data_IF_862806407990
#
_entry.id   IF_862806407990
#
_cell.length_a   1.000
_cell.length_b   1.000
_cell.length_c   1.000
_cell.angle_alpha   90.00
_cell.angle_beta   90.00
_cell.angle_gamma   90.00
#
_symmetry.space_group_name_H-M   'P 1'
#
loop_
_entity.id
_entity.type
_entity.pdbx_description
1 polymer ?
#
# COMPACT_ATOMS: atom_id res chain seq x y z
N UNK A 1 -1.15 -33.36 14.58
CA UNK A 1 -3.23 -33.65 13.51
C UNK A 1 -2.34 -33.21 12.41
N UNK A 2 -2.11 -34.32 11.62
CA UNK A 2 -1.80 -34.04 10.02
C UNK A 2 -2.99 -34.10 9.10
N UNK A 3 -3.33 -32.74 8.80
CA UNK A 3 -4.02 -32.08 7.45
C UNK A 3 -3.06 -32.97 6.40
N UNK A 4 -4.19 -33.95 6.03
CA UNK A 4 -3.86 -34.54 4.89
C UNK A 4 -4.68 -34.46 4.14
N UNK A 5 -4.49 -33.31 3.14
CA UNK A 5 -5.68 -33.14 2.41
C UNK A 5 -5.23 -33.92 0.49
N UNK A 6 -6.17 -34.72 0.02
CA UNK A 6 -5.52 -35.36 -0.86
C UNK A 6 -5.70 -34.41 -2.09
N UNK A 7 -4.73 -34.69 -2.92
CA UNK A 7 -5.11 -33.74 -4.27
C UNK A 7 -5.74 -34.28 -5.27
N UNK A 8 -6.44 -33.36 -5.54
CA UNK A 8 -7.36 -33.76 -6.57
C UNK A 8 -7.20 -32.59 -7.87
N UNK A 9 -6.33 -31.17 -7.55
CA UNK A 9 -5.76 -30.18 -8.43
C UNK A 9 -4.71 -31.43 -9.62
N UNK A 10 -5.13 -31.74 -10.58
CA UNK A 10 -4.32 -32.07 -11.57
C UNK A 10 -3.09 -31.31 -12.51
N UNK A 11 -3.32 -30.23 -12.81
CA UNK A 11 -3.15 -28.77 -13.57
C UNK A 11 -3.52 -27.49 -12.99
N UNK A 12 -2.12 -26.95 -13.05
CA UNK A 12 -1.97 -25.41 -12.75
C UNK A 12 -1.66 -24.50 -14.59
N UNK A 13 -2.02 -23.46 -14.88
CA UNK A 13 -2.08 -22.56 -15.64
C UNK A 13 -0.72 -21.95 -15.37
N UNK A 14 0.40 -21.85 -15.58
CA UNK A 14 1.75 -21.36 -15.69
C UNK A 14 1.57 -19.72 -16.19
N UNK A 15 2.32 -19.12 -15.85
CA UNK A 15 2.59 -17.83 -16.27
C UNK A 15 2.75 -17.73 -17.60
N UNK A 16 2.64 -18.47 -18.60
CA UNK A 16 2.91 -18.57 -20.01
C UNK A 16 1.51 -18.89 -20.75
N UNK A 17 0.71 -19.45 -19.94
CA UNK A 17 -0.68 -20.00 -20.06
C UNK A 17 -0.50 -21.64 -19.89
N UNK A 18 0.46 -21.89 -20.24
CA UNK A 18 1.22 -23.75 -20.42
C UNK A 18 0.65 -24.28 -18.99
N UNK A 19 -0.23 -25.46 -19.55
CA UNK A 19 -0.71 -26.26 -18.69
C UNK A 19 0.50 -27.32 -18.22
N UNK A 20 0.66 -27.48 -16.81
CA UNK A 20 1.52 -27.73 -16.41
C UNK A 20 1.00 -28.61 -15.04
N UNK A 21 1.68 -29.77 -14.53
CA UNK A 21 1.24 -30.69 -13.61
C UNK A 21 1.42 -29.61 -12.16
N UNK A 22 0.44 -30.12 -11.30
CA UNK A 22 0.34 -29.40 -9.85
C UNK A 22 1.27 -30.31 -9.26
N UNK A 23 2.29 -29.95 -8.02
CA UNK A 23 3.31 -30.43 -7.08
C UNK A 23 3.05 -29.31 -5.89
N UNK A 24 2.74 -30.04 -5.08
CA UNK A 24 2.38 -29.56 -3.69
C UNK A 24 3.71 -29.00 -2.97
N UNK A 25 5.27 -30.38 -3.08
CA UNK A 25 6.03 -29.89 -3.35
C UNK A 25 7.22 -28.18 -3.30
N UNK A 26 6.35 -27.93 -4.83
CA UNK A 26 6.97 -26.74 -4.85
C UNK A 26 6.21 -25.50 -3.86
N UNK A 27 4.93 -25.73 -3.61
CA UNK A 27 4.41 -24.25 -2.38
C UNK A 27 4.96 -25.12 -1.13
N UNK A 28 5.16 -25.61 -0.83
CA UNK A 28 6.21 -26.45 0.69
C UNK A 28 7.63 -25.80 0.50
N UNK A 29 8.31 -25.93 -0.55
CA UNK A 29 9.67 -25.36 -0.51
C UNK A 29 9.55 -23.83 -0.72
N UNK A 30 8.70 -22.82 -1.41
CA UNK A 30 8.28 -21.87 -1.58
C UNK A 30 7.93 -21.02 -0.20
N UNK A 31 6.66 -21.79 0.47
CA UNK A 31 6.69 -21.14 1.84
C UNK A 31 8.07 -21.60 2.92
N UNK A 32 8.54 -22.36 2.92
CA UNK A 32 9.72 -22.84 3.75
C UNK A 32 10.93 -22.03 3.18
N UNK A 33 10.96 -20.92 2.01
CA UNK A 33 12.44 -19.93 1.73
C UNK A 33 12.05 -18.89 2.00
N UNK A 34 10.52 -18.57 2.13
CA UNK A 34 10.12 -17.28 2.61
C UNK A 34 10.23 -17.27 4.31
N UNK A 35 9.71 -18.06 4.73
CA UNK A 35 9.88 -18.39 6.19
C UNK A 35 11.25 -18.19 6.87
N UNK A 36 12.42 -18.99 5.94
CA UNK A 36 14.01 -19.02 6.71
C UNK A 36 14.38 -17.66 5.93
N UNK A 37 13.74 -17.20 5.28
CA UNK A 37 14.29 -15.40 5.27
C UNK A 37 13.99 -14.41 6.20
N UNK A 38 12.90 -14.39 6.68
CA UNK A 38 12.46 -13.91 7.59
C UNK A 38 12.76 -14.05 9.40
N UNK A 39 13.47 -15.25 9.44
CA UNK A 39 14.34 -16.03 10.72
C UNK A 39 13.27 -17.32 11.05
N UNK A 40 12.16 -17.34 9.90
CA UNK A 40 11.60 -18.75 10.38
C UNK A 40 10.49 -18.46 10.77
N UNK A 41 9.20 -18.98 10.84
CA UNK A 41 7.78 -19.41 11.50
C UNK A 41 7.77 -18.69 13.02
N UNK A 42 8.95 -18.77 13.95
CA UNK A 42 8.73 -18.04 15.05
C UNK A 42 8.85 -16.69 14.85
N UNK A 43 9.34 -15.93 14.13
CA UNK A 43 9.29 -14.08 13.75
C UNK A 43 8.08 -13.84 14.08
N UNK A 44 6.60 -14.31 13.50
CA UNK A 44 5.87 -13.88 13.98
C UNK A 44 5.31 -14.17 14.81
N UNK A 45 5.23 -13.85 15.72
CA UNK A 45 4.54 -13.60 17.45
C UNK A 45 3.39 -14.47 17.44
N UNK A 46 2.74 -15.43 17.31
CA UNK A 46 1.83 -16.47 17.58
C UNK A 46 0.97 -16.63 18.90
N UNK A 47 0.25 -15.86 19.25
CA UNK A 47 -0.49 -15.81 20.28
C UNK A 47 -1.68 -16.81 20.16
N UNK A 48 -2.59 -17.02 21.26
CA UNK A 48 -3.76 -17.92 21.48
C UNK A 48 -3.37 -19.20 20.76
N UNK A 49 -4.48 -19.64 20.07
CA UNK A 49 -4.68 -21.15 19.61
C UNK A 49 -3.80 -22.15 18.77
N UNK A 50 -3.01 -20.62 17.74
CA UNK A 50 -1.78 -21.36 16.91
C UNK A 50 -0.55 -21.15 17.67
N UNK A 51 -0.50 -20.19 18.78
CA UNK A 51 0.65 -20.97 19.58
C UNK A 51 1.22 -22.17 19.96
N UNK A 52 -0.01 -22.72 20.37
CA UNK A 52 -0.18 -24.31 20.64
C UNK A 52 -0.06 -25.26 19.51
N UNK A 53 -0.48 -25.01 18.72
CA UNK A 53 -0.48 -25.75 17.49
C UNK A 53 1.01 -25.68 16.58
N UNK A 54 1.70 -24.70 16.76
CA UNK A 54 2.69 -24.47 16.18
C UNK A 54 3.91 -24.92 16.79
N UNK A 55 3.30 -25.30 18.77
CA UNK A 55 4.65 -25.27 19.54
C UNK A 55 5.38 -26.44 19.63
N UNK A 56 6.75 -26.68 19.38
CA UNK A 56 7.71 -28.10 18.97
C UNK A 56 8.07 -28.40 17.38
N UNK A 57 7.12 -27.63 16.86
CA UNK A 57 7.15 -28.14 15.19
C UNK A 57 8.31 -27.74 14.61
N UNK A 58 9.18 -28.33 13.43
CA UNK A 58 9.87 -27.35 12.67
C UNK A 58 9.29 -26.90 11.62
N UNK A 59 10.21 -25.71 11.04
CA UNK A 59 10.04 -25.33 10.16
C UNK A 59 9.25 -25.95 8.69
N UNK A 60 10.28 -26.83 8.60
CA UNK A 60 9.48 -28.09 7.62
C UNK A 60 8.18 -28.63 7.76
N UNK A 61 7.87 -29.44 9.01
CA UNK A 61 6.51 -29.50 9.32
C UNK A 61 5.63 -28.52 8.73
N UNK A 62 5.80 -26.99 9.62
CA UNK A 62 4.94 -26.00 9.33
C UNK A 62 4.35 -25.73 8.04
N UNK A 63 5.66 -25.75 7.37
CA UNK A 63 5.35 -25.61 5.51
C UNK A 63 4.46 -27.02 4.98
N UNK A 64 4.75 -27.83 5.16
CA UNK A 64 4.10 -28.86 4.69
C UNK A 64 2.38 -28.75 5.00
N UNK A 65 2.45 -28.28 6.87
CA UNK A 65 1.00 -27.96 7.04
C UNK A 65 0.55 -27.19 6.17
N UNK A 66 0.91 -25.88 6.22
CA UNK A 66 0.59 -24.82 5.20
C UNK A 66 0.16 -24.86 3.51
N UNK A 67 1.21 -25.85 3.18
CA UNK A 67 1.04 -26.28 1.75
C UNK A 67 -0.31 -27.40 1.78
N UNK A 68 -0.82 -28.33 2.73
CA UNK A 68 -1.66 -29.24 2.28
C UNK A 68 -3.27 -27.74 3.06
N UNK A 69 -3.18 -26.88 3.68
CA UNK A 69 -3.87 -26.66 3.56
C UNK A 69 -4.39 -25.32 2.79
N UNK A 70 -3.29 -25.10 1.88
CA UNK A 70 -3.25 -24.24 0.59
C UNK A 70 -4.45 -25.04 -0.73
N UNK A 71 -3.81 -26.58 -0.48
CA UNK A 71 -4.18 -27.77 -1.48
C UNK A 71 -5.64 -27.73 -0.74
N UNK A 72 -6.06 -27.71 0.17
CA UNK A 72 -7.63 -27.59 0.30
C UNK A 72 -8.22 -26.59 0.21
N UNK A 73 -8.02 -25.20 -0.09
CA UNK A 73 -8.36 -24.09 -0.63
C UNK A 73 -8.80 -24.57 -1.98
N UNK A 74 -7.64 -24.67 -2.63
CA UNK A 74 -8.24 -24.81 -4.62
C UNK A 74 -9.00 -25.80 -4.26
N UNK A 75 -9.01 -27.33 -4.02
CA UNK A 75 -9.85 -27.95 -3.82
C UNK A 75 -11.41 -27.39 -3.77
N UNK A 76 -11.44 -26.74 -2.53
CA UNK A 76 -13.04 -26.03 -2.38
C UNK A 76 -13.60 -25.52 -3.62
N UNK A 77 -12.47 -25.14 -4.93
CA UNK A 77 -13.28 -24.68 -5.91
C UNK A 77 -12.96 -25.78 -6.85
N UNK A 78 -14.91 -25.99 -8.02
CA UNK A 78 -15.09 -26.88 -8.43
C UNK A 78 -14.59 -27.00 -9.58
N UNK A 79 -14.20 -25.32 -9.92
CA UNK A 79 -13.41 -25.44 -11.32
C UNK A 79 -12.03 -25.91 -11.65
N UNK A 80 -11.28 -25.69 -10.55
CA UNK A 80 -10.21 -26.39 -10.77
C UNK A 80 -9.67 -27.62 -10.85
N UNK A 81 -11.21 -28.47 -10.32
CA UNK A 81 -11.15 -30.17 -10.50
C UNK A 81 -11.26 -30.59 -11.64
N UNK A 82 -11.59 -29.98 -12.25
CA UNK A 82 -11.55 -30.45 -14.22
C UNK A 82 -10.36 -30.49 -15.32
N UNK A 83 -10.08 -31.34 -16.02
CA UNK A 83 -8.84 -31.69 -16.71
C UNK A 83 -8.77 -30.29 -17.47
N UNK A 84 -9.92 -29.76 -17.96
CA UNK A 84 -10.13 -28.44 -18.48
C UNK A 84 -9.67 -26.88 -18.23
N UNK A 85 -9.88 -26.94 -17.22
CA UNK A 85 -9.55 -25.56 -16.47
C UNK A 85 -8.88 -25.64 -15.35
N UNK A 86 -7.82 -25.61 -15.66
CA UNK A 86 -6.32 -25.79 -14.45
C UNK A 86 -6.40 -24.25 -13.72
N UNK A 87 -6.14 -24.47 -12.28
CA UNK A 87 -5.78 -23.27 -11.57
C UNK A 87 -4.95 -22.23 -12.14
N UNK A 88 -5.14 -21.21 -12.61
CA UNK A 88 -3.91 -20.24 -12.32
C UNK A 88 -3.31 -20.01 -11.51
N UNK A 89 -1.45 -19.83 -12.03
CA UNK A 89 -0.41 -19.56 -10.85
C UNK A 89 -0.83 -18.38 -10.18
N UNK A 90 -1.18 -17.95 -10.58
CA UNK A 90 -1.92 -16.83 -9.87
C UNK A 90 -2.65 -16.47 -8.41
N UNK A 91 -3.66 -17.62 -8.57
CA UNK A 91 -4.60 -18.11 -7.81
C UNK A 91 -3.85 -18.96 -6.89
N UNK A 92 -3.28 -19.76 -7.05
CA UNK A 92 -1.98 -20.36 -6.56
C UNK A 92 -1.56 -19.52 -5.30
N UNK A 93 -0.56 -18.52 -6.20
CA UNK A 93 -0.15 -17.80 -4.94
C UNK A 93 -0.85 -17.04 -4.08
N UNK A 94 -2.05 -16.17 -4.60
CA UNK A 94 -2.91 -15.91 -3.97
C UNK A 94 -3.62 -16.47 -2.63
N UNK A 95 -3.87 -17.93 -2.91
CA UNK A 95 -4.28 -18.77 -1.33
C UNK A 95 -3.17 -19.24 -0.62
N UNK A 96 -1.87 -19.30 -1.24
CA UNK A 96 -0.76 -19.21 -0.10
C UNK A 96 -0.70 -18.60 0.75
N UNK A 97 -0.67 -17.06 0.22
CA UNK A 97 -1.04 -15.63 1.27
C UNK A 97 -1.75 -15.87 2.38
N UNK A 98 -2.88 -15.95 1.62
CA UNK A 98 -4.57 -16.11 2.85
C UNK A 98 -4.13 -17.06 3.75
N UNK A 99 -3.47 -18.05 3.32
CA UNK A 99 -3.29 -19.39 4.57
C UNK A 99 -2.65 -18.76 4.88
N UNK A 100 -1.32 -18.31 4.94
CA UNK A 100 -0.04 -17.78 5.62
C UNK A 100 -0.79 -16.49 6.77
N UNK A 101 -1.52 -15.36 6.31
CA UNK A 101 -2.23 -14.87 6.75
C UNK A 101 -3.16 -15.07 7.90
N UNK A 102 -4.05 -15.99 7.63
CA UNK A 102 -5.21 -17.10 8.24
C UNK A 102 -4.38 -17.40 9.63
N UNK A 103 -3.41 -17.87 9.35
CA UNK A 103 -2.41 -18.94 10.37
C UNK A 103 -1.84 -17.96 11.32
N UNK A 104 -1.86 -16.37 10.83
CA UNK A 104 -1.67 -15.05 11.49
C UNK A 104 0.42 -15.25 11.52
N UNK A 105 0.90 -15.46 10.07
CA UNK A 105 2.17 -15.61 9.62
C UNK A 105 2.45 -14.44 8.52
N UNK A 106 2.15 -13.36 9.22
CA UNK A 106 2.06 -11.85 8.28
C UNK A 106 3.32 -11.85 7.89
N UNK A 107 4.66 -11.67 8.16
CA UNK A 107 5.99 -11.64 7.86
C UNK A 107 6.40 -12.58 6.93
N UNK A 108 6.08 -13.71 7.40
CA UNK A 108 6.40 -15.20 6.23
C UNK A 108 5.46 -14.16 5.24
N UNK A 109 3.75 -14.40 5.13
CA UNK A 109 2.82 -13.89 3.97
C UNK A 109 3.79 -12.71 3.33
N UNK A 110 4.12 -11.36 3.63
CA UNK A 110 4.69 -10.80 3.14
C UNK A 110 6.00 -10.47 2.42
N UNK A 111 6.85 -11.42 2.84
CA UNK A 111 7.89 -11.76 2.26
C UNK A 111 7.63 -13.15 1.09
N UNK A 112 6.80 -14.15 1.37
CA UNK A 112 6.14 -14.99 0.19
C UNK A 112 5.89 -14.03 -1.06
N UNK A 113 4.77 -13.02 -0.76
CA UNK A 113 3.70 -12.20 -1.87
C UNK A 113 5.26 -11.11 -2.21
N UNK A 114 6.31 -11.01 -1.85
CA UNK A 114 7.62 -9.98 -2.45
C UNK A 114 7.88 -10.95 -3.10
N UNK A 115 8.30 -11.70 -2.82
CA UNK A 115 9.46 -13.01 -3.86
C UNK A 115 8.51 -13.24 -5.16
N UNK A 116 7.12 -13.62 -4.82
CA UNK A 116 6.68 -14.45 -5.68
C UNK A 116 6.28 -13.24 -6.92
N UNK A 117 5.93 -11.86 -6.41
CA UNK A 117 5.58 -10.93 -7.37
C UNK A 117 6.98 -10.45 -8.04
N UNK A 118 8.22 -10.50 -7.25
CA UNK A 118 9.37 -10.31 -8.08
C UNK A 118 9.48 -11.25 -9.14
N UNK A 119 10.11 -12.65 -8.96
CA UNK A 119 9.87 -13.51 -9.77
C UNK A 119 9.27 -13.84 -11.23
N UNK A 120 7.34 -12.87 -10.61
CA UNK A 120 6.96 -13.01 -11.87
C UNK A 120 7.23 -12.08 -13.09
N UNK A 121 8.02 -10.98 -12.06
CA UNK A 121 8.22 -9.53 -12.88
C UNK A 121 9.61 -9.68 -13.47
N UNK A 122 10.84 -10.46 -12.69
CA UNK A 122 11.94 -10.76 -13.37
C UNK A 122 12.01 -11.87 -14.85
N UNK A 123 10.99 -12.75 -14.63
CA UNK A 123 10.59 -13.67 -15.81
C UNK A 123 9.81 -13.33 -17.01
N UNK A 124 9.02 -11.85 -16.69
CA UNK A 124 8.83 -11.55 -18.08
C UNK A 124 9.61 -10.08 -18.47
N UNK A 125 10.50 -10.05 -17.68
CA UNK A 125 12.14 -9.42 -18.55
C UNK A 125 11.85 -7.92 -18.13
N UNK A 126 10.89 -7.49 -17.23
CA UNK A 126 10.85 -6.32 -16.92
C UNK A 126 11.67 -6.01 -15.71
N UNK A 127 12.15 -6.84 -15.21
CA UNK A 127 13.29 -6.35 -13.75
C UNK A 127 14.14 -7.44 -13.85
N UNK A 128 15.68 -7.17 -13.53
CA UNK A 128 16.75 -8.13 -13.40
C UNK A 128 16.49 -8.51 -11.75
N UNK A 129 16.84 -9.50 -11.24
CA UNK A 129 16.97 -10.41 -10.08
C UNK A 129 17.53 -9.31 -8.90
N UNK A 130 18.84 -8.97 -9.54
CA UNK A 130 19.78 -7.62 -8.39
C UNK A 130 18.60 -6.78 -8.23
N UNK A 131 17.86 -6.07 -8.83
CA UNK A 131 16.84 -5.18 -8.67
C UNK A 131 15.62 -5.18 -6.97
N UNK A 132 15.30 -6.57 -6.55
CA UNK A 132 14.70 -6.89 -5.76
C UNK A 132 15.76 -6.73 -4.72
N UNK A 133 15.92 -5.79 -4.03
CA UNK A 133 16.58 -5.25 -2.59
C UNK A 133 15.70 -5.92 -1.30
N UNK A 134 16.09 -6.53 -0.43
CA UNK A 134 15.20 -7.03 0.83
C UNK A 134 13.78 -6.15 1.26
N UNK A 135 14.72 -4.91 0.69
CA UNK A 135 13.31 -3.59 1.33
C UNK A 135 12.60 -3.11 0.29
N UNK A 136 11.61 -3.13 0.42
CA UNK A 136 10.58 -2.81 -1.24
C UNK A 136 10.53 -1.28 -0.97
N UNK A 137 11.78 -0.57 -0.35
CA UNK A 137 11.75 0.81 -0.40
C UNK A 137 13.13 1.54 -0.84
N UNK A 138 13.64 2.14 -1.23
CA UNK A 138 15.06 2.29 -1.67
C UNK A 138 15.66 2.66 -0.12
N UNK A 139 16.93 1.67 -0.23
CA UNK A 139 17.55 1.24 1.26
C UNK A 139 18.24 3.05 2.06
N UNK A 140 18.04 3.84 0.59
CA UNK A 140 18.89 5.35 1.08
C UNK A 140 18.06 6.00 1.51
N UNK A 141 17.04 5.81 1.25
CA UNK A 141 15.92 6.75 1.58
C UNK A 141 15.06 6.17 3.36
N UNK A 142 15.40 4.91 3.45
CA UNK A 142 15.09 4.16 4.73
C UNK A 142 16.44 4.85 5.71
N UNK A 143 17.28 4.62 5.55
CA UNK A 143 18.91 4.92 6.50
C UNK A 143 18.29 6.74 6.31
N UNK A 144 18.28 7.20 5.63
CA UNK A 144 18.64 8.94 5.64
C UNK A 144 16.92 9.23 6.77
N UNK A 145 15.60 8.62 6.98
CA UNK A 145 14.70 8.72 7.49
C UNK A 145 15.45 8.52 9.26
N UNK A 146 15.83 6.62 9.32
CA UNK A 146 16.39 6.54 10.33
C UNK A 146 17.40 7.31 10.67
N UNK A 147 18.66 8.02 10.18
CA UNK A 147 19.05 9.00 10.79
C UNK A 147 18.76 10.12 10.92
N UNK A 148 17.29 10.72 10.89
CA UNK A 148 16.74 12.03 11.10
C UNK A 148 15.81 11.57 12.68
N UNK A 149 15.29 10.51 12.42
CA UNK A 149 14.40 10.15 13.74
C UNK A 149 14.99 9.88 14.74
N UNK A 150 16.51 9.24 14.78
CA UNK A 150 17.37 9.01 15.96
C UNK A 150 17.98 10.39 16.27
N UNK A 151 18.15 11.48 15.18
CA UNK A 151 18.81 12.64 15.63
C UNK A 151 17.22 13.47 16.78
N UNK A 152 16.49 13.21 16.18
CA UNK A 152 14.95 13.39 16.50
C UNK A 152 14.76 13.08 18.00
N UNK A 153 15.13 11.58 18.16
CA UNK A 153 14.64 10.90 19.40
C UNK A 153 13.12 10.56 18.99
N UNK A 154 12.97 10.00 18.02
CA UNK A 154 11.48 9.75 17.13
C UNK A 154 11.48 8.40 17.01
N UNK A 155 12.86 7.29 16.84
CA UNK A 155 13.02 6.16 16.17
C UNK A 155 12.37 4.75 17.51
N UNK A 156 11.85 5.34 18.47
CA UNK A 156 11.55 4.68 19.48
C UNK A 156 9.53 5.69 19.99
N UNK A 157 9.10 4.18 20.19
CA UNK A 157 7.74 5.01 21.44
C UNK A 157 8.06 5.86 22.57
N UNK A 158 9.02 5.15 22.85
CA UNK A 158 8.99 5.81 24.13
C UNK A 158 9.91 7.34 24.04
N UNK A 159 11.13 7.37 22.96
CA UNK A 159 11.31 8.69 22.41
C UNK A 159 10.30 9.87 22.10
N UNK A 160 9.24 9.30 21.46
CA UNK A 160 7.63 9.87 20.78
C UNK A 160 6.85 10.29 22.02
N UNK A 161 7.01 9.47 23.29
CA UNK A 161 6.33 9.96 24.38
C UNK A 161 6.90 10.97 25.00
N UNK A 162 8.14 10.83 25.02
CA UNK A 162 9.09 11.61 25.19
C UNK A 162 8.86 12.83 24.85
N UNK A 163 8.37 13.73 23.67
CA UNK A 163 8.53 14.50 23.40
C UNK A 163 6.95 15.26 23.40
N UNK A 164 5.65 14.19 23.73
CA UNK A 164 4.26 14.44 24.13
C UNK A 164 4.41 14.93 25.61
N UNK A 165 4.79 13.97 26.15
CA UNK A 165 5.16 14.68 27.90
C UNK A 165 6.00 16.00 28.09
N UNK A 166 7.08 16.17 27.17
CA UNK A 166 7.51 17.68 27.27
C UNK A 166 6.97 18.96 27.34
N UNK A 167 5.92 18.96 26.81
CA UNK A 167 5.04 20.01 26.13
C UNK A 167 5.93 20.39 24.92
N UNK A 168 6.64 19.82 23.81
CA UNK A 168 7.59 20.81 23.09
C UNK A 168 7.28 20.03 21.65
N UNK A 169 5.58 19.44 21.37
CA UNK A 169 5.11 19.03 20.30
C UNK A 169 5.33 19.74 19.01
N UNK A 170 5.35 21.65 19.60
CA UNK A 170 5.28 22.20 18.34
C UNK A 170 6.66 22.26 17.72
N UNK A 171 7.42 21.99 18.54
CA UNK A 171 8.91 22.25 18.01
C UNK A 171 9.36 20.57 16.81
N UNK A 172 8.71 19.23 17.53
CA UNK A 172 8.79 18.25 16.51
C UNK A 172 8.20 18.34 15.81
N UNK A 173 6.67 19.08 15.57
CA UNK A 173 6.02 19.35 14.46
C UNK A 173 6.39 20.24 13.14
N UNK A 174 7.47 21.38 13.74
CA UNK A 174 7.68 21.82 12.50
C UNK A 174 8.99 21.61 12.00
N UNK A 175 9.85 20.80 13.18
CA UNK A 175 10.73 20.25 12.88
C UNK A 175 10.77 19.36 11.38
N UNK A 176 9.66 18.43 11.69
CA UNK A 176 9.05 17.05 10.74
C UNK A 176 8.43 17.80 9.12
N UNK A 177 7.87 19.01 9.61
CA UNK A 177 7.32 19.52 8.30
C UNK A 177 8.59 20.28 7.88
N UNK A 178 9.18 20.18 7.81
CA UNK A 178 10.78 21.27 7.55
C UNK A 178 11.54 20.54 7.00
N UNK A 179 11.45 19.14 7.72
CA UNK A 179 11.98 17.80 6.71
C UNK A 179 11.72 17.09 5.18
N UNK A 180 10.25 17.24 6.05
CA UNK A 180 8.76 16.61 4.46
C UNK A 180 9.13 17.74 3.17
N UNK A 181 9.47 19.09 3.35
CA UNK A 181 9.48 20.05 2.67
C UNK A 181 10.20 19.75 1.93
N UNK A 182 11.54 19.77 2.40
CA UNK A 182 13.01 20.07 1.72
C UNK A 182 13.35 18.89 0.84
N UNK A 183 12.72 17.78 1.23
CA UNK A 183 12.31 16.68 0.52
C UNK A 183 11.69 16.98 -0.98
N UNK A 184 10.28 17.85 -0.70
CA UNK A 184 9.89 18.32 -2.11
C UNK A 184 10.58 19.13 -2.94
N UNK A 185 11.24 20.17 -2.15
CA UNK A 185 11.96 20.84 -2.47
C UNK A 185 13.10 19.83 -3.79
N UNK A 186 14.00 18.78 -3.18
CA UNK A 186 14.67 18.13 -4.36
C UNK A 186 14.23 17.79 -5.13
N UNK A 187 12.49 16.86 -5.13
CA UNK A 187 12.00 15.97 -5.70
C UNK A 187 12.19 17.17 -7.30
N UNK A 188 11.29 18.69 -6.27
CA UNK A 188 11.20 19.52 -7.45
C UNK A 188 12.54 19.92 -8.35
N UNK A 189 13.29 19.92 -7.66
CA UNK A 189 15.08 20.31 -8.40
C UNK A 189 15.26 19.06 -9.26
N UNK A 190 14.74 17.90 -9.60
CA UNK A 190 14.86 16.50 -10.00
C UNK A 190 13.88 16.37 -11.24
N UNK A 191 13.09 17.32 -11.17
CA UNK A 191 12.17 17.27 -12.24
C UNK A 191 12.81 18.52 -13.25
N UNK A 192 13.44 19.64 -12.53
CA UNK A 192 13.99 20.85 -13.52
C UNK A 192 14.77 20.50 -14.42
N UNK A 193 15.86 19.48 -13.66
CA UNK A 193 16.79 18.90 -13.96
C UNK A 193 16.66 18.31 -15.49
N UNK A 194 15.23 17.51 -15.83
CA UNK A 194 14.80 16.88 -16.90
C UNK A 194 14.29 17.46 -18.07
N UNK A 195 14.37 17.34 -19.33
CA UNK A 195 14.03 18.21 -20.24
C UNK A 195 12.63 17.13 -20.92
N UNK A 196 11.87 17.55 -21.48
CA UNK A 196 10.93 17.34 -22.28
C UNK A 196 9.58 16.48 -21.53
N UNK A 197 9.86 16.63 -20.19
CA UNK A 197 8.40 15.72 -19.35
C UNK A 197 7.22 16.42 -19.95
N UNK A 198 6.14 15.52 -20.58
CA UNK A 198 4.98 15.68 -20.54
C UNK A 198 3.84 15.32 -19.31
N UNK A 199 4.59 14.12 -18.62
CA UNK A 199 4.03 13.44 -17.85
C UNK A 199 4.57 13.38 -16.53
N UNK A 200 3.41 14.31 -15.20
CA UNK A 200 4.31 14.10 -14.26
C UNK A 200 2.94 13.21 -13.05
N UNK A 201 4.04 12.52 -12.16
CA UNK A 201 2.98 10.97 -11.62
C UNK A 201 3.13 11.39 -9.93
N UNK A 202 2.15 11.67 -8.86
CA UNK A 202 2.80 11.32 -7.60
C UNK A 202 2.10 9.82 -7.26
N UNK A 203 2.76 8.71 -6.76
CA UNK A 203 2.07 7.71 -6.45
C UNK A 203 2.57 6.93 -5.18
N UNK A 204 2.36 6.17 -4.55
CA UNK A 204 2.24 5.83 -3.14
C UNK A 204 1.26 5.01 -2.68
N UNK A 205 1.39 4.14 -1.67
CA UNK A 205 0.73 3.67 -0.59
C UNK A 205 -0.46 4.47 -0.35
N UNK A 206 -1.88 4.22 0.17
CA UNK A 206 -3.31 4.40 0.49
C UNK A 206 -2.62 5.17 1.24
N UNK A 207 -3.41 6.65 1.27
CA UNK A 207 -3.14 7.53 2.72
C UNK A 207 -1.76 8.22 3.45
N UNK A 208 -1.04 8.30 1.57
CA UNK A 208 0.55 8.75 2.33
C UNK A 208 0.45 9.89 1.96
N UNK A 209 -0.91 10.52 1.61
CA UNK A 209 -0.45 12.46 1.38
C UNK A 209 0.19 12.63 -0.18
N UNK A 210 -0.39 11.76 -0.92
CA UNK A 210 -0.62 11.79 -2.09
C UNK A 210 -0.99 13.26 -2.86
N UNK A 211 -2.08 13.56 -2.62
CA UNK A 211 -2.91 14.96 -3.40
C UNK A 211 -1.97 16.51 -2.87
N UNK A 212 -1.78 16.22 -1.69
CA UNK A 212 -1.23 17.47 -0.70
C UNK A 212 0.26 17.53 -1.59
N UNK A 213 1.09 16.25 -1.56
CA UNK A 213 2.10 16.37 -2.06
C UNK A 213 2.43 16.10 -3.58
N UNK A 214 1.51 16.21 -4.57
CA UNK A 214 1.27 16.73 -5.89
C UNK A 214 1.58 18.03 -5.86
N UNK A 215 0.16 18.55 -5.06
CA UNK A 215 -0.31 20.36 -5.26
C UNK A 215 1.15 21.42 -4.64
N UNK A 216 1.66 20.78 -3.83
CA UNK A 216 2.96 21.34 -3.53
C UNK A 216 4.12 21.28 -4.10
N UNK A 217 4.56 20.18 -4.62
CA UNK A 217 5.92 19.82 -5.19
C UNK A 217 5.11 20.86 -7.33
N UNK A 218 3.83 20.68 -7.43
CA UNK A 218 3.65 21.09 -8.69
C UNK A 218 4.02 22.57 -8.58
N UNK A 219 3.27 23.37 -7.84
CA UNK A 219 3.57 24.50 -7.27
C UNK A 219 4.98 24.95 -6.81
N UNK A 220 5.78 24.17 -6.68
CA UNK A 220 7.14 24.62 -6.39
C UNK A 220 7.71 24.62 -7.95
N UNK A 221 7.24 23.86 -8.75
CA UNK A 221 7.73 23.96 -10.34
C UNK A 221 7.07 25.23 -10.61
N UNK A 222 6.00 25.22 -10.81
CA UNK A 222 5.62 26.20 -11.63
C UNK A 222 5.71 27.85 -11.12
N UNK A 223 6.12 28.28 -9.87
CA UNK A 223 6.70 29.13 -8.72
C UNK A 223 7.99 29.61 -9.73
N UNK A 224 8.72 28.39 -10.12
CA UNK A 224 10.27 28.47 -10.75
C UNK A 224 10.23 28.81 -12.16
N UNK A 225 9.38 28.19 -13.13
CA UNK A 225 9.25 27.79 -14.76
C UNK A 225 7.70 28.67 -15.01
N UNK A 226 7.28 28.82 -14.43
CA UNK A 226 5.78 29.13 -15.04
C UNK A 226 5.11 27.77 -15.83
N UNK A 227 5.63 26.68 -15.70
CA UNK A 227 5.05 25.79 -16.55
C UNK A 227 3.62 25.72 -15.68
N UNK A 228 2.49 25.38 -16.69
CA UNK A 228 1.19 24.99 -16.09
C UNK A 228 1.00 23.21 -15.65
N UNK A 229 0.13 22.74 -14.84
CA UNK A 229 -0.52 21.10 -15.11
C UNK A 229 -1.94 21.11 -14.86
N UNK A 230 -2.24 20.31 -15.97
CA UNK A 230 -3.57 19.79 -16.24
C UNK A 230 -4.01 18.49 -15.42
N UNK A 231 -4.88 18.32 -14.41
CA UNK A 231 -4.86 17.22 -13.91
C UNK A 231 -5.70 15.90 -14.69
N UNK A 232 -5.08 14.65 -14.65
CA UNK A 232 -5.55 13.56 -14.87
C UNK A 232 -5.75 12.75 -14.27
N UNK A 233 -7.16 12.54 -12.85
CA UNK A 233 -7.66 11.78 -12.23
C UNK A 233 -7.70 10.48 -12.84
N UNK A 234 -7.02 9.21 -12.25
CA UNK A 234 -6.91 7.84 -12.67
C UNK A 234 -8.04 7.36 -11.74
N UNK A 235 -9.28 7.83 -10.92
CA UNK A 235 -10.09 7.41 -9.91
C UNK A 235 -10.95 7.55 -10.60
N UNK A 236 -11.27 7.97 -11.92
CA UNK A 236 -12.47 8.36 -12.62
C UNK A 236 -12.85 7.10 -13.82
N UNK A 237 -11.52 6.32 -13.69
CA UNK A 237 -11.90 5.55 -15.18
C UNK A 237 -12.00 3.65 -14.03
N UNK A 238 -12.18 3.94 -12.29
CA UNK A 238 -12.66 2.60 -12.59
C UNK A 238 -13.88 2.03 -12.59
N UNK A 239 -13.96 0.84 -13.05
CA UNK A 239 -14.91 0.08 -13.45
C UNK A 239 -16.55 0.26 -12.67
N UNK A 240 -17.35 0.16 -13.15
CA UNK A 240 -18.72 0.01 -12.68
C UNK A 240 -18.70 -1.06 -10.77
N UNK A 241 -19.16 -0.85 -9.55
CA UNK A 241 -19.00 -1.19 -8.89
C UNK A 241 -19.39 -2.63 -9.08
N UNK A 242 -20.75 -3.41 -9.88
CA UNK A 242 -21.15 -4.64 -10.08
C UNK A 242 -20.15 -4.94 -11.30
N UNK A 243 -19.55 -4.13 -12.10
CA UNK A 243 -18.66 -4.94 -13.09
C UNK A 243 -17.09 -5.52 -11.82
N UNK A 244 -16.97 -5.45 -10.95
CA UNK A 244 -16.10 -5.74 -10.36
C UNK A 244 -16.20 -7.16 -9.47
N UNK A 245 -15.52 -8.51 -9.98
CA UNK A 245 -15.55 -9.57 -9.32
C UNK A 245 -15.95 -9.91 -7.97
N UNK A 246 -16.94 -10.27 -7.16
CA UNK A 246 -16.60 -10.80 -5.92
C UNK A 246 -15.65 -11.91 -5.53
N UNK A 247 -14.96 -12.14 -4.51
CA UNK A 247 -14.39 -12.69 -3.64
C UNK A 247 -15.26 -14.35 -3.24
N UNK A 248 -14.77 -15.02 -2.64
CA UNK A 248 -15.86 -15.97 -1.90
C UNK A 248 -16.39 -15.59 -0.81
N UNK A 249 -15.88 -14.20 -0.12
CA UNK A 249 -16.89 -13.80 0.96
C UNK A 249 -17.90 -12.72 0.62
N UNK A 250 -17.94 -13.10 -0.50
CA UNK A 250 -19.09 -11.25 -1.56
C UNK A 250 -18.68 -10.47 -1.42
N UNK A 251 -17.02 -10.20 -1.51
CA UNK A 251 -16.49 -9.01 -1.20
C UNK A 251 -15.87 -8.10 -2.22
N UNK A 252 -15.48 -7.03 -2.81
CA UNK A 252 -15.11 -6.57 -3.90
C UNK A 252 -13.42 -5.94 -4.03
N UNK A 253 -12.85 -6.19 -4.74
CA UNK A 253 -11.35 -5.62 -4.67
C UNK A 253 -11.15 -4.62 -5.45
N UNK A 254 -11.49 -3.47 -4.97
CA UNK A 254 -11.13 -2.31 -5.75
C UNK A 254 -9.80 -1.71 -5.30
N UNK A 255 -8.77 -2.55 -4.98
CA UNK A 255 -7.38 -1.57 -4.94
C UNK A 255 -6.09 -1.91 -5.85
N UNK A 256 -6.87 -3.22 -6.58
CA UNK A 256 -6.09 -3.41 -7.71
C UNK A 256 -5.75 -2.74 -8.82
N UNK A 257 -4.70 -2.85 -9.27
CA UNK A 257 -4.50 -1.49 -10.52
C UNK A 257 -5.38 -2.52 -11.80
N UNK A 258 -6.38 -3.75 -11.79
CA UNK A 258 -7.39 -3.99 -12.46
C UNK A 258 -8.48 -4.10 -12.70
N UNK A 259 -8.95 -2.81 -11.14
CA UNK A 259 -9.81 -2.39 -10.96
C UNK A 259 -10.41 -0.98 -11.81
N UNK A 260 -9.43 -0.43 -12.70
CA UNK A 260 -9.29 0.89 -13.69
C UNK A 260 -9.45 0.09 -15.37
N UNK A 261 -10.04 0.69 -15.63
CA UNK A 261 -10.60 0.68 -17.61
C UNK A 261 -9.40 1.12 -18.01
N UNK A 262 -8.02 0.41 -17.43
CA UNK A 262 -6.20 0.84 -18.36
C UNK A 262 -6.77 1.25 -19.92
N UNK A 263 -7.28 0.28 -20.86
CA UNK A 263 -7.51 0.66 -22.17
C UNK A 263 -8.22 1.82 -22.42
N UNK A 264 -9.30 2.14 -21.61
CA UNK A 264 -9.59 3.68 -22.41
C UNK A 264 -8.63 4.92 -21.44
N UNK A 265 -8.34 4.98 -20.17
CA UNK A 265 -7.33 5.42 -19.43
C UNK A 265 -6.05 5.78 -20.05
N UNK A 266 -5.58 4.54 -21.38
CA UNK A 266 -4.04 4.81 -22.02
C UNK A 266 -4.52 5.33 -23.48
N UNK A 267 -5.86 5.23 -23.71
CA UNK A 267 -6.08 5.72 -25.12
C UNK A 267 -6.45 7.64 -24.71
N UNK A 268 -6.77 7.89 -23.50
CA UNK A 268 -7.03 9.04 -23.78
C UNK A 268 -5.96 9.87 -22.84
N UNK A 269 -4.66 9.43 -22.64
CA UNK A 269 -3.66 10.05 -21.99
C UNK A 269 -2.84 10.19 -23.52
N UNK A 270 -2.80 9.47 -24.50
CA UNK A 270 -2.41 9.46 -25.54
C UNK A 270 -2.43 10.89 -26.10
N UNK A 271 -3.87 10.32 -26.43
CA UNK A 271 -4.79 11.58 -27.53
C UNK A 271 -4.57 12.81 -26.47
N UNK A 272 -4.19 13.13 -25.52
CA UNK A 272 -4.05 14.36 -24.48
C UNK A 272 -2.69 14.85 -25.19
N UNK A 273 -1.93 13.88 -25.51
CA UNK A 273 -0.35 14.26 -25.51
C UNK A 273 0.01 14.31 -27.16
N UNK A 274 -0.81 13.70 -27.73
CA UNK A 274 -1.08 14.27 -29.27
C UNK A 274 -1.92 15.70 -29.68
N UNK A 275 -2.56 16.36 -28.36
CA UNK A 275 -2.98 17.73 -28.43
C UNK A 275 -4.47 17.23 -28.52
N UNK A 276 -5.22 16.66 -28.98
CA UNK A 276 -6.57 15.97 -28.97
C UNK A 276 -7.70 16.43 -27.76
N UNK A 277 -8.60 16.76 -27.75
CA UNK A 277 -9.16 16.80 -26.68
C UNK A 277 -9.76 15.70 -26.39
N UNK A 278 -10.39 15.13 -24.87
CA UNK A 278 -10.85 14.00 -24.45
C UNK A 278 -12.18 14.39 -23.71
N UNK A 279 -12.90 13.77 -23.61
CA UNK A 279 -14.11 13.54 -22.75
C UNK A 279 -13.79 12.24 -21.50
N UNK A 280 -13.43 12.81 -20.32
CA UNK A 280 -12.78 12.39 -19.57
C UNK A 280 -14.01 11.62 -18.45
N UNK A 281 -14.03 10.41 -18.25
CA UNK A 281 -15.45 10.60 -17.57
C UNK A 281 -15.11 10.61 -16.22
N UNK A 282 -16.18 11.05 -15.47
CA UNK A 282 -16.39 11.25 -13.73
C UNK A 282 -17.35 10.00 -12.75
N UNK A 283 -16.04 9.44 -12.23
CA UNK A 283 -16.94 8.30 -11.48
C UNK A 283 -17.15 8.67 -9.91
N UNK A 284 -18.85 8.67 -9.70
CA UNK A 284 -19.29 9.17 -8.46
C UNK A 284 -18.99 7.15 -7.41
N UNK A 285 -18.44 8.18 -6.77
CA UNK A 285 -18.02 7.02 -5.31
C UNK A 285 -19.52 6.12 -4.36
N UNK A 286 -20.31 7.28 -4.64
CA UNK A 286 -21.70 7.08 -3.98
C UNK A 286 -22.83 6.60 -4.57
N UNK A 287 -22.69 6.12 -5.91
CA UNK A 287 -23.40 5.39 -6.99
C UNK A 287 -22.54 4.67 -7.58
N UNK A 288 -21.27 4.37 -7.53
CA UNK A 288 -20.17 3.10 -7.76
C UNK A 288 -20.38 3.01 -8.90
N UNK A 289 -20.64 4.62 -10.07
CA UNK A 289 -20.32 3.91 -11.26
C UNK A 289 -19.74 5.25 -11.96
N UNK A 290 -19.86 5.53 -13.50
CA UNK A 290 -19.41 6.81 -14.39
C UNK A 290 -21.07 7.41 -14.51
N UNK A 291 -20.95 8.78 -13.63
CA UNK A 291 -21.96 9.83 -14.14
C UNK A 291 -21.89 10.66 -15.37
N UNK A 292 -21.04 10.76 -15.28
CA UNK A 292 -21.19 12.17 -16.53
C UNK A 292 -19.56 12.13 -17.51
N UNK A 293 -19.32 13.21 -18.07
CA UNK A 293 -17.68 13.06 -18.52
C UNK A 293 -17.35 14.66 -18.90
N UNK A 294 -16.11 14.93 -18.36
CA UNK A 294 -15.47 16.07 -18.61
C UNK A 294 -14.54 16.50 -19.62
N UNK A 295 -14.87 17.59 -20.84
CA UNK A 295 -14.03 17.50 -21.88
C UNK A 295 -12.39 17.85 -21.14
N UNK A 296 -11.13 17.45 -21.62
CA UNK A 296 -9.88 17.70 -21.02
C UNK A 296 -9.14 18.10 -22.63
N UNK A 297 -8.47 18.59 -22.61
CA UNK A 297 -7.20 18.92 -23.34
C UNK A 297 -6.07 19.28 -22.71
N UNK A 298 -4.96 18.72 -23.51
CA UNK A 298 -3.55 19.11 -22.69
C UNK A 298 -2.84 19.87 -23.74
N UNK A 299 -2.26 21.32 -23.82
CA UNK A 299 -1.09 22.32 -24.61
C UNK A 299 -0.21 21.85 -24.26
N UNK A 300 0.57 22.03 -25.65
CA UNK A 300 2.09 21.51 -26.21
C UNK A 300 3.07 22.15 -24.46
N UNK A 301 2.88 22.96 -24.38
CA UNK A 301 3.31 23.63 -23.00
C UNK A 301 3.12 23.75 -21.42
N UNK A 302 2.50 22.39 -21.41
CA UNK A 302 1.65 22.08 -20.04
C UNK A 302 2.27 20.74 -19.77
N UNK A 303 2.55 20.24 -18.71
CA UNK A 303 2.36 18.95 -18.30
C UNK A 303 1.15 18.21 -17.86
N UNK A 304 0.79 16.97 -18.03
CA UNK A 304 -0.49 16.20 -17.46
C UNK A 304 -0.30 15.36 -16.16
N UNK A 305 -0.48 15.92 -14.93
CA UNK A 305 -1.00 15.33 -13.89
C UNK A 305 -1.50 13.95 -14.31
N UNK A 306 -0.84 12.77 -13.63
CA UNK A 306 -1.69 11.66 -13.51
C UNK A 306 -1.85 11.19 -12.00
N UNK A 307 -2.58 11.82 -11.50
CA UNK A 307 -3.51 11.16 -10.04
C UNK A 307 -3.74 9.62 -10.05
N UNK A 308 -2.80 8.75 -9.68
CA UNK A 308 -2.84 7.43 -9.93
C UNK A 308 -2.37 6.68 -8.35
N UNK A 309 -3.22 5.83 -7.90
CA UNK A 309 -2.86 5.22 -6.47
C UNK A 309 -1.43 4.17 -7.39
N UNK A 310 -1.84 3.64 -8.77
CA UNK A 310 -0.73 2.56 -9.15
C UNK A 310 0.16 3.07 -10.29
N UNK A 311 0.15 4.14 -10.49
CA UNK A 311 1.27 5.11 -11.28
C UNK A 311 2.22 4.22 -11.87
N UNK A 312 3.05 3.68 -10.96
CA UNK A 312 4.41 3.01 -11.40
C UNK A 312 4.38 1.32 -12.09
N UNK A 313 3.07 1.16 -11.75
CA UNK A 313 2.02 -0.17 -12.53
C UNK A 313 2.58 0.10 -14.19
N UNK A 314 3.57 -0.79 -14.91
CA UNK A 314 3.70 -0.29 -16.27
C UNK A 314 2.37 -0.30 -17.36
N UNK A 315 1.74 -1.00 -17.20
CA UNK A 315 0.40 -1.29 -18.14
C UNK A 315 -0.17 0.28 -18.14
N UNK A 316 -0.28 1.02 -17.39
CA UNK A 316 -0.71 2.49 -17.54
C UNK A 316 -0.45 3.27 -18.22
N UNK A 317 1.06 3.12 -18.50
CA UNK A 317 1.96 3.89 -19.19
C UNK A 317 2.85 3.40 -20.19
N UNK A 318 2.79 2.03 -20.66
CA UNK A 318 4.16 1.31 -21.08
C UNK A 318 4.48 2.06 -22.54
N UNK A 319 2.94 2.32 -23.19
CA UNK A 319 2.86 2.93 -24.57
C UNK A 319 4.07 4.55 -24.43
N UNK A 320 4.36 4.97 -23.50
CA UNK A 320 4.87 6.63 -23.51
C UNK A 320 6.10 6.39 -23.14
N UNK A 321 6.93 7.16 -24.00
CA UNK A 321 8.44 7.00 -23.40
C UNK A 321 8.67 7.29 -22.08
N UNK A 322 9.89 6.92 -21.38
CA UNK A 322 10.41 6.85 -19.47
C UNK A 322 11.06 7.84 -19.72
N UNK A 323 11.09 9.06 -20.77
CA UNK A 323 11.97 9.78 -21.12
C UNK A 323 11.19 11.23 -21.11
N UNK A 324 9.82 11.13 -21.11
CA UNK A 324 8.83 12.04 -21.29
C UNK A 324 8.06 12.18 -19.75
N UNK A 325 8.09 11.15 -19.15
CA UNK A 325 7.33 11.06 -17.49
C UNK A 325 8.38 11.44 -16.06
N UNK A 326 7.71 12.12 -15.24
CA UNK A 326 8.68 11.98 -14.28
C UNK A 326 7.74 11.36 -12.79
N UNK A 327 8.05 10.37 -12.77
CA UNK A 327 7.37 9.81 -11.46
C UNK A 327 8.05 9.98 -10.03
N UNK A 328 6.83 10.20 -8.88
CA UNK A 328 7.52 10.32 -7.64
C UNK A 328 6.57 9.49 -7.08
N UNK A 329 7.49 8.85 -5.75
CA UNK A 329 7.23 7.63 -5.00
C UNK A 329 6.73 8.03 -3.99
N UNK A 330 5.80 8.62 -3.14
CA UNK A 330 5.77 9.19 -1.59
C UNK A 330 5.15 7.99 -0.76
N UNK A 331 6.19 7.82 -0.17
CA UNK A 331 6.22 6.30 1.27
C UNK A 331 6.36 7.09 2.81
N UNK A 332 6.17 6.30 3.24
CA UNK A 332 6.15 6.18 4.81
C UNK A 332 7.78 5.70 5.11
N UNK A 333 8.40 6.23 5.49
CA UNK A 333 9.65 5.44 5.49
C UNK A 333 10.36 5.57 7.11
N UNK A 334 9.61 5.95 8.00
CA UNK A 334 10.04 6.44 9.22
C UNK A 334 9.67 4.52 9.80
N UNK A 335 10.39 4.53 10.28
CA UNK A 335 10.44 3.22 12.02
C UNK A 335 10.43 3.39 13.15
N UNK A 336 9.29 2.74 13.82
CA UNK A 336 9.36 3.40 15.01
C UNK A 336 9.40 2.09 15.86
N UNK A 337 10.75 2.01 16.65
CA UNK A 337 10.55 0.95 17.34
C UNK A 337 10.04 0.61 18.80
N UNK A 338 8.74 -0.73 18.90
CA UNK A 338 8.28 -0.47 20.52
C UNK A 338 8.71 -0.57 21.71
N UNK A 339 10.56 -0.65 21.31
CA UNK A 339 10.70 -0.46 22.48
C UNK A 339 12.41 -0.18 21.84
N UNK A 340 13.38 -0.78 22.50
CA UNK A 340 15.24 -0.01 22.27
C UNK A 340 14.76 -0.58 20.80
N UNK A 341 15.79 -0.10 19.81
CA UNK A 341 16.19 0.14 18.38
C UNK A 341 16.75 -1.74 18.28
N UNK A 342 16.17 -2.78 17.67
CA UNK A 342 16.72 -3.80 17.41
C UNK A 342 15.96 -4.99 18.08
N UNK A 343 15.14 -4.37 19.18
CA UNK A 343 14.40 -5.48 19.88
C UNK A 343 13.16 -5.23 19.52
N UNK A 344 12.78 -6.39 19.17
CA UNK A 344 11.93 -6.85 18.45
C UNK A 344 11.54 -6.14 16.87
N UNK A 345 10.54 -5.96 16.47
CA UNK A 345 10.33 -4.85 15.43
C UNK A 345 9.40 -3.78 15.16
N UNK A 346 9.77 -3.01 14.45
CA UNK A 346 9.08 -1.83 14.18
C UNK A 346 7.61 -1.59 13.76
N UNK A 347 7.02 -0.49 14.22
CA UNK A 347 5.80 -0.35 13.96
C UNK A 347 5.46 -0.52 12.37
N UNK A 348 5.21 -1.46 11.65
CA UNK A 348 4.52 -1.43 10.43
C UNK A 348 4.04 -0.16 9.55
N UNK A 349 5.00 0.26 8.67
CA UNK A 349 4.00 1.80 7.94
C UNK A 349 3.07 1.65 7.76
N UNK A 350 2.43 0.18 7.09
CA UNK A 350 0.94 -0.21 6.79
C UNK A 350 -0.25 -0.27 8.23
N UNK A 351 0.25 -0.30 9.28
CA UNK A 351 -0.59 0.05 10.31
C UNK A 351 -0.80 1.56 10.64
N UNK A 352 0.41 2.52 10.41
CA UNK A 352 -0.15 4.05 10.01
C UNK A 352 -0.68 4.49 8.93
N UNK A 353 -0.76 3.88 7.82
CA UNK A 353 -1.56 4.25 6.63
C UNK A 353 -2.79 3.41 6.83
N UNK A 354 -2.96 2.52 7.20
CA UNK A 354 -4.58 1.70 7.76
C UNK A 354 -4.69 3.35 8.53
N UNK A 355 -4.63 3.46 10.04
CA UNK A 355 -5.06 4.74 10.94
C UNK A 355 -5.52 5.54 9.58
N UNK A 356 -4.47 6.31 8.93
CA UNK A 356 -4.52 7.79 8.01
C UNK A 356 -5.94 7.67 7.64
N UNK A 357 -6.11 6.31 7.06
CA UNK A 357 -7.35 6.10 6.38
C UNK A 357 -8.28 5.81 6.45
N UNK A 358 -8.65 5.15 7.86
CA UNK A 358 -9.82 5.28 8.81
C UNK A 358 -9.95 6.54 9.36
N UNK A 359 -9.11 7.22 9.49
CA UNK A 359 -9.70 9.02 10.08
C UNK A 359 -10.45 9.41 8.66
N UNK A 360 -9.01 9.35 7.54
CA UNK A 360 -9.98 10.37 6.13
C UNK A 360 -11.52 9.42 5.84
N UNK A 361 -11.46 8.22 5.75
CA UNK A 361 -12.87 7.55 5.49
C UNK A 361 -14.08 7.69 6.15
N UNK A 362 -13.79 7.81 7.47
CA UNK A 362 -14.61 8.17 8.80
C UNK A 362 -15.29 9.39 8.70
N UNK A 363 -14.06 10.20 7.96
CA UNK A 363 -14.88 11.97 8.05
C UNK A 363 -15.46 12.11 6.88
N UNK A 364 -14.71 11.39 5.37
CA UNK A 364 -15.17 12.07 4.43
C UNK A 364 -16.18 11.35 3.28
N UNK A 365 -16.18 9.82 4.09
CA UNK A 365 -17.04 8.81 3.29
C UNK A 365 -17.82 7.95 3.85
N UNK A 366 -17.73 8.26 5.18
CA UNK A 366 -19.23 8.03 6.36
C UNK A 366 -18.75 6.01 6.62
N UNK A 367 -17.25 5.67 6.31
CA UNK A 367 -17.35 4.32 6.36
C UNK A 367 -16.67 4.07 7.46
N UNK A 368 -18.14 2.69 8.35
CA UNK A 368 -17.66 2.17 9.52
C UNK A 368 -15.56 1.95 9.71
N UNK A 369 -15.14 2.02 10.71
CA UNK A 369 -13.63 1.70 10.77
C UNK A 369 -13.57 -0.01 10.95
N UNK A 370 -14.38 -1.03 11.41
CA UNK A 370 -14.43 -2.01 11.22
C UNK A 370 -14.98 -2.55 9.78
N UNK A 371 -15.31 -1.96 8.77
CA UNK A 371 -15.21 -2.58 7.71
C UNK A 371 -13.86 -2.30 6.87
N UNK A 372 -13.24 -1.14 6.95
CA UNK A 372 -11.55 -0.95 6.85
C UNK A 372 -10.55 -1.80 7.19
N UNK A 373 -10.94 -2.27 8.28
CA UNK A 373 -9.95 -3.86 8.68
C UNK A 373 -10.61 -4.64 7.97
N UNK A 374 -11.51 -4.80 7.75
CA UNK A 374 -11.83 -6.73 6.71
C UNK A 374 -11.27 -6.08 5.50
N UNK A 375 -11.66 -4.92 5.03
CA UNK A 375 -10.94 -4.78 3.65
C UNK A 375 -9.22 -4.05 3.44
N UNK A 376 -8.68 -3.99 4.30
CA UNK A 376 -7.10 -3.62 4.55
C UNK A 376 -6.16 -4.66 4.19
N UNK A 377 -6.61 -5.80 3.88
CA UNK A 377 -5.66 -7.20 2.96
C UNK A 377 -5.58 -7.06 1.64
N UNK A 378 -7.00 -6.45 1.05
CA UNK A 378 -7.07 -5.73 -0.26
C UNK A 378 -5.78 -4.65 -0.63
N UNK A 379 -5.90 -3.83 -0.21
CA UNK A 379 -4.89 -2.38 0.06
C UNK A 379 -3.46 -3.09 -0.04
N UNK A 380 -3.11 -4.15 0.94
CA UNK A 380 -1.93 -4.73 0.68
C UNK A 380 -1.59 -5.45 -0.21
N UNK A 381 -2.49 -6.18 -0.75
CA UNK A 381 -2.37 -7.21 -2.08
C UNK A 381 -2.21 -5.92 -3.15
N UNK A 382 -2.72 -5.18 -3.66
CA UNK A 382 -2.33 -4.21 -4.51
C UNK A 382 -1.51 -3.50 -4.45
N UNK A 383 -0.88 -2.82 -3.27
CA UNK A 383 0.44 -2.28 -2.88
C UNK A 383 1.69 -3.42 -3.36
N UNK A 384 1.51 -4.37 -3.04
CA UNK A 384 2.48 -5.83 -2.87
C UNK A 384 2.51 -6.19 -4.63
N UNK A 385 1.79 -6.27 -5.19
CA UNK A 385 1.32 -6.81 -6.66
C UNK A 385 1.69 -5.67 -7.24
N UNK A 386 1.29 -4.49 -7.07
CA UNK A 386 0.94 -3.84 -8.60
C UNK A 386 1.36 -2.33 -8.22
N UNK A 387 2.38 -1.82 -7.40
CA UNK A 387 2.86 -1.05 -6.63
C UNK A 387 4.64 -1.07 -6.74
N UNK A 388 4.72 -1.82 -5.15
CA UNK A 388 6.12 -2.02 -4.43
C UNK A 388 6.90 -3.21 -5.44
N UNK A 389 6.41 -3.58 -6.86
CA UNK A 389 7.79 -4.27 -7.69
C UNK A 389 8.19 -3.49 -8.83
N UNK A 390 7.69 -2.03 -9.00
CA UNK A 390 7.95 -1.18 -9.71
C UNK A 390 8.74 0.15 -9.06
N UNK A 391 9.21 0.18 -7.76
CA UNK A 391 9.68 1.11 -6.88
C UNK A 391 10.88 1.90 -7.93
N UNK A 392 11.57 1.02 -8.44
CA UNK A 392 12.77 1.68 -9.39
C UNK A 392 12.59 2.31 -10.58
N UNK A 393 11.19 2.27 -11.11
CA UNK A 393 10.65 3.42 -12.42
C UNK A 393 10.42 4.87 -11.62
N UNK A 394 10.66 5.01 -10.42
CA UNK A 394 10.62 6.32 -9.70
C UNK A 394 11.70 6.80 -10.27
N UNK A 395 11.39 8.73 -10.80
CA UNK A 395 12.79 9.37 -10.41
C UNK A 395 13.23 10.05 -9.56
N UNK A 396 12.14 10.24 -8.26
CA UNK A 396 12.29 10.53 -7.17
C UNK A 396 11.50 10.07 -6.20
N UNK A 397 11.57 9.91 -4.60
CA UNK A 397 11.53 9.13 -3.79
C UNK A 397 11.18 10.52 -2.45
N UNK A 398 9.80 10.46 -1.82
CA UNK A 398 9.62 10.96 -1.18
C UNK A 398 8.90 10.58 0.60
N UNK A 399 9.69 10.74 1.94
CA UNK A 399 8.99 9.95 3.12
C UNK A 399 8.20 10.92 3.64
N UNK A 400 6.73 10.78 3.20
CA UNK A 400 5.38 10.57 3.66
C UNK A 400 4.89 10.66 5.07
N UNK A 401 5.87 10.16 5.62
CA UNK A 401 5.96 10.25 7.30
C UNK A 401 6.04 11.25 7.84
N UNK A 402 5.26 11.39 9.18
CA UNK A 402 5.83 12.62 9.87
C UNK A 402 5.92 11.87 11.50
N UNK A 403 7.32 12.81 11.76
CA UNK A 403 7.71 12.07 13.20
C UNK A 403 6.47 12.60 14.46
N UNK A 404 5.39 12.53 13.97
CA UNK A 404 4.25 13.11 15.45
C UNK A 404 3.30 12.56 14.27
N UNK A 405 3.02 11.26 13.57
CA UNK A 405 1.86 10.59 13.08
C UNK A 405 1.35 9.87 14.23
N UNK A 406 2.17 9.41 14.96
CA UNK A 406 1.80 8.21 16.34
C UNK A 406 0.73 9.38 16.89
N UNK A 407 1.43 10.40 17.55
CA UNK A 407 0.55 11.42 18.52
C UNK A 407 -0.74 11.80 17.67
N UNK A 408 -1.03 12.26 16.24
CA UNK A 408 -1.92 12.52 15.99
C UNK A 408 -2.73 11.49 15.82
N UNK A 409 -2.73 10.09 15.38
CA UNK A 409 -3.57 9.06 15.62
C UNK A 409 -3.87 8.29 16.69
N UNK A 410 -2.87 8.42 17.73
CA UNK A 410 -3.55 8.50 19.35
C UNK A 410 -4.91 9.61 19.69
N UNK A 411 -4.56 10.65 19.11
CA UNK A 411 -5.47 11.75 19.53
C UNK A 411 -7.20 11.63 18.91
N UNK A 412 -6.84 11.31 17.44
CA UNK A 412 -8.10 11.67 16.40
C UNK A 412 -8.79 9.90 16.52
N UNK A 413 -8.22 8.91 16.72
CA UNK A 413 -8.52 7.55 16.58
C UNK A 413 -8.52 6.85 17.41
N UNK A 414 -7.59 6.83 18.98
CA UNK A 414 -7.59 6.29 19.97
C UNK A 414 -8.66 6.01 20.74
N UNK A 415 -9.96 6.49 21.41
CA UNK A 415 -10.67 6.54 21.59
C UNK A 415 -12.05 5.45 20.75
N UNK A 416 -11.83 5.81 19.92
CA UNK A 416 -13.02 5.07 19.08
C UNK A 416 -12.38 3.83 18.36
N UNK A 417 -11.24 3.76 18.05
CA UNK A 417 -10.96 2.58 17.12
C UNK A 417 -11.39 1.02 17.90
N UNK A 418 -12.08 0.49 17.07
CA UNK A 418 -12.61 -0.74 17.23
C UNK A 418 -11.52 -1.70 17.87
N UNK A 419 -11.76 -2.33 19.15
CA UNK A 419 -11.10 -3.29 19.22
C UNK A 419 -11.49 -4.80 18.75
N UNK A 420 -10.92 -6.07 18.81
CA UNK A 420 -11.26 -7.02 18.42
C UNK A 420 -12.80 -7.60 19.08
N UNK A 421 -13.13 -7.01 20.16
CA UNK A 421 -14.44 -7.21 20.63
C UNK A 421 -15.79 -6.62 20.22
N UNK A 422 -15.26 -5.54 19.03
CA UNK A 422 -15.77 -4.68 18.41
C UNK A 422 -16.21 -5.36 17.16
N UNK A 423 -15.23 -5.64 16.37
CA UNK A 423 -15.58 -6.56 15.26
C UNK A 423 -17.12 -7.60 15.26
N UNK A 424 -17.93 -7.57 14.23
CA UNK A 424 -18.62 -8.48 13.84
C UNK A 424 -18.54 -9.97 13.89
N UNK A 425 -19.71 -10.85 14.32
CA UNK A 425 -19.39 -12.10 14.18
C UNK A 425 -19.05 -12.15 12.83
N UNK A 426 -18.12 -13.37 12.62
CA UNK A 426 -17.68 -14.05 11.47
C UNK A 426 -16.40 -12.96 10.70
N UNK A 427 -16.15 -11.65 11.38
CA UNK A 427 -15.16 -11.28 10.92
C UNK A 427 -14.00 -11.83 10.94
N UNK A 428 -13.09 -11.67 9.74
CA UNK A 428 -11.88 -12.43 9.52
C UNK A 428 -10.76 -12.59 10.38
N UNK A 429 -10.19 -13.27 10.43
CA UNK A 429 -8.69 -13.65 11.51
C UNK A 429 -7.73 -12.47 11.05
N UNK A 430 -7.37 -11.88 10.17
CA UNK A 430 -6.96 -10.76 9.45
C UNK A 430 -7.82 -9.30 10.18
N UNK A 431 -8.57 -9.45 10.43
CA UNK A 431 -9.01 -8.16 10.48
C UNK A 431 -9.24 -8.29 12.35
N UNK A 432 -9.51 -9.48 12.98
CA UNK A 432 -9.31 -9.36 14.16
C UNK A 432 -7.78 -9.31 14.93
N UNK A 433 -6.96 -9.96 14.14
CA UNK A 433 -5.18 -9.20 14.57
C UNK A 433 -5.33 -7.75 14.29
N UNK A 434 -5.40 -7.56 12.96
CA UNK A 434 -5.50 -5.89 12.65
C UNK A 434 -5.64 -4.85 14.02
N UNK A 435 -7.22 -5.68 14.62
CA UNK A 435 -8.01 -4.86 15.75
C UNK A 435 -6.85 -4.86 16.88
N UNK A 436 -6.20 -5.96 16.88
CA UNK A 436 -5.65 -6.39 18.68
C UNK A 436 -4.27 -5.38 18.00
N UNK A 437 -3.31 -5.51 17.25
CA UNK A 437 -2.24 -4.56 16.86
C UNK A 437 -2.28 -3.27 17.09
N UNK A 438 -3.33 -3.01 16.19
CA UNK A 438 -3.85 -1.52 16.51
C UNK A 438 -4.20 -1.03 17.61
N UNK A 439 -4.84 -1.56 18.24
CA UNK A 439 -5.55 -1.52 20.08
C UNK A 439 -4.06 -1.25 21.20
N UNK A 440 -3.24 -2.41 20.56
CA UNK A 440 -1.80 -2.63 21.64
C UNK A 440 -1.04 -1.29 21.01
N UNK A 441 -0.77 -0.83 19.25
CA UNK A 441 -0.07 0.49 19.19
C UNK A 441 -0.30 1.39 19.82
N UNK A 442 -1.86 1.81 19.97
CA UNK A 442 -2.53 3.28 19.96
C UNK A 442 -2.25 3.21 22.25
N UNK A 443 -2.63 2.58 22.48
CA UNK A 443 -2.29 1.84 23.63
C UNK A 443 -1.15 2.45 24.39
N UNK A 444 -0.19 2.17 23.69
CA UNK A 444 1.39 2.26 23.88
C UNK A 444 1.81 3.80 23.38
N UNK A 445 0.79 5.16 23.19
CA UNK A 445 1.23 6.37 22.79
C UNK A 445 0.39 7.25 23.62
N UNK A 446 1.36 7.97 24.72
CA UNK A 446 1.26 8.89 25.25
C UNK A 446 0.27 9.94 24.69
N UNK A 447 -1.04 9.91 25.31
CA UNK A 447 -2.23 10.99 25.23
C UNK A 447 -1.96 12.58 24.96
N UNK A 448 -2.05 13.15 23.62
CA UNK A 448 -1.11 14.35 23.38
C UNK A 448 -2.38 15.28 24.25
N UNK A 449 -1.53 16.60 24.58
CA UNK A 449 -2.77 17.80 25.40
C UNK A 449 -3.72 18.56 24.71
N UNK A 450 -4.66 18.50 24.89
CA UNK A 450 -6.25 18.86 24.43
C UNK A 450 -5.75 20.14 23.16
N UNK A 451 -5.21 20.98 22.74
CA UNK A 451 -4.66 22.01 22.38
C UNK A 451 -3.66 21.38 21.23
N UNK A 452 -3.45 19.94 20.93
CA UNK A 452 -2.67 19.73 20.06
C UNK A 452 -2.77 19.34 18.81
N UNK A 453 -4.39 19.54 18.23
CA UNK A 453 -4.59 20.21 16.73
C UNK A 453 -4.28 21.37 16.55
N UNK A 454 -4.67 22.43 17.21
CA UNK A 454 -4.08 23.76 16.96
C UNK A 454 -2.89 23.88 16.16
N UNK A 455 -1.47 23.18 17.06
CA UNK A 455 -0.19 23.36 16.67
C UNK A 455 0.06 22.60 15.19
N UNK A 456 -1.30 21.78 14.58
CA UNK A 456 -0.18 21.21 13.24
C UNK A 456 -0.97 22.47 12.03
N UNK A 457 0.11 22.62 11.57
CA UNK A 457 -0.46 23.52 10.02
C UNK A 457 -1.41 23.78 9.32
N UNK A 458 -2.48 23.85 8.83
CA UNK A 458 -3.45 24.20 7.97
C UNK A 458 -2.97 23.61 6.55
N UNK A 459 -1.56 23.71 6.17
CA UNK A 459 -1.06 23.06 5.06
C UNK A 459 -0.61 21.94 4.98
N UNK A 460 -0.28 21.09 6.32
CA UNK A 460 0.51 19.79 6.32
C UNK A 460 -0.41 18.72 5.27
N UNK A 461 0.10 17.82 4.86
CA UNK A 461 -0.37 17.08 4.69
C UNK A 461 -1.04 15.95 5.47
N UNK A 462 -1.01 15.87 6.50
CA UNK A 462 -1.86 15.28 7.59
C UNK A 462 -3.16 15.85 7.75
N UNK A 463 -3.26 16.77 7.27
CA UNK A 463 -4.57 17.55 7.73
C UNK A 463 -5.83 16.88 6.20
N UNK A 464 -5.11 16.01 5.27
CA UNK A 464 -6.13 15.48 4.05
C UNK A 464 -6.92 13.93 4.95
N UNK A 465 -6.50 14.01 6.45
CA UNK A 465 -7.00 12.59 6.90
C UNK A 465 -7.75 12.92 8.41
N UNK A 466 -6.99 14.38 9.13
CA UNK A 466 -7.53 14.81 10.24
C UNK A 466 -8.91 16.26 10.01
N UNK A 467 -8.82 16.36 8.95
CA UNK A 467 -9.77 17.54 8.48
C UNK A 467 -8.99 18.85 8.60
N UNK A 468 -9.15 19.93 8.16
CA UNK A 468 -8.72 21.57 8.50
C UNK A 468 -7.85 21.52 7.18
N UNK A 469 -7.60 21.32 6.23
CA UNK A 469 -6.47 21.21 4.99
C UNK A 469 -7.27 22.63 4.40
N UNK A 470 -5.73 23.32 4.52
CA UNK A 470 -6.45 24.62 3.79
C UNK A 470 -5.66 25.43 2.70
N UNK A 471 -5.31 23.97 1.90
CA UNK A 471 -5.33 24.10 0.51
C UNK A 471 -6.31 24.00 -0.47
N UNK A 472 -6.35 25.00 -1.29
CA UNK A 472 -6.98 24.92 -2.81
C UNK A 472 -6.91 23.79 -3.46
N UNK A 473 -7.20 22.64 -3.33
CA UNK A 473 -6.65 21.42 -4.61
C UNK A 473 -8.11 21.15 -5.24
N UNK A 474 -7.89 21.39 -6.26
CA UNK A 474 -8.73 21.03 -7.49
C UNK A 474 -9.20 19.84 -7.53
N UNK A 475 -10.27 19.15 -7.25
CA UNK A 475 -10.74 17.99 -7.03
C UNK A 475 -11.64 17.24 -5.64
N UNK A 476 -11.57 18.11 -4.65
CA UNK A 476 -12.06 17.67 -3.45
C UNK A 476 -13.29 18.84 -2.96
N UNK A 477 -14.20 19.28 -4.12
CA UNK A 477 -15.55 20.19 -3.63
C UNK A 477 -16.35 19.18 -4.22
#
# INVERSE_FOLDING_TARGET
>A
MRLKTDNRILLIEDKFGNRVPFRMEKITAAILKAAAKVGGFQSDVLEGVNAALFAGKSDEDLAEFLAHDVLGRLNSNPLYLTPNSPAPLDEVHRNVIVTLRFWGLRTVADEYQFYSAGRMWVRRGALRPETFSQHPCPAELVEAADAWNRRMNTDTLEGINGWVRSGKMKELIDASIAEYESQLHAAAEKFLACKGIRIFMVTGPSSSGKTTTTHKITQLIREKTGVEFVVFSADNYFYSVDQHPTDQSGDRDYERARAYEIPLMRGHVQDLLDGRTVDTPIFDFKAGCRTDTLPLKLERNQVLIIDCLHGLFPYITHAIPDDVKFKVFLFNANRVWEKQRGEGRPIPFTVVNMFRRMLRDSKHRNKDLRSILGHWHYVRDGELTDMLPFLRTANAFVNGGLAFDLPVLRHFIGETFPGPEKLPAGASLDAYLRALEGRRILDAIAEPPADFESLIPGDSHIREFIGGLKLAIPHQT
#
